data_IF_943085605465
#
_entry.id   IF_943085605465
#
_cell.length_a   1.000
_cell.length_b   1.000
_cell.length_c   1.000
_cell.angle_alpha   90.00
_cell.angle_beta   90.00
_cell.angle_gamma   90.00
#
_symmetry.space_group_name_H-M   'P 1'
#
loop_
_entity.id
_entity.type
_entity.pdbx_description
1 polymer ?
#
# COMPACT_ATOMS: atom_id res chain seq x y z
N UNK A 1 -25.71 5.22 7.03
CA UNK A 1 -25.71 4.61 5.88
C UNK A 1 -24.12 4.41 5.44
N UNK A 2 -23.91 3.26 5.02
CA UNK A 2 -22.70 3.12 4.38
C UNK A 2 -23.14 2.98 2.49
N UNK A 3 -22.41 3.51 1.84
CA UNK A 3 -22.38 4.00 0.86
C UNK A 3 -21.71 4.83 -0.05
N UNK A 4 -21.59 5.49 -1.34
CA UNK A 4 -21.32 5.98 -1.78
C UNK A 4 -20.76 7.50 -1.05
N UNK A 5 -21.02 8.23 0.08
CA UNK A 5 -20.49 9.18 0.03
C UNK A 5 -19.57 8.89 1.34
N UNK A 6 -19.30 7.79 1.70
CA UNK A 6 -18.11 6.70 2.40
C UNK A 6 -16.87 6.93 1.65
N UNK A 7 -17.02 6.71 0.05
CA UNK A 7 -15.63 6.37 -0.73
C UNK A 7 -15.10 7.80 -0.41
N UNK A 8 -15.28 9.26 -0.63
CA UNK A 8 -14.74 10.37 -0.96
C UNK A 8 -13.96 10.50 0.31
N UNK A 9 -13.96 9.82 1.39
CA UNK A 9 -12.55 9.81 2.29
C UNK A 9 -11.68 8.74 2.34
N UNK A 10 -12.14 7.68 1.53
CA UNK A 10 -10.60 7.15 1.33
C UNK A 10 -9.41 7.48 0.23
N UNK A 11 -9.20 9.00 -0.36
CA UNK A 11 -8.02 9.12 -0.63
C UNK A 11 -7.04 9.52 0.09
N UNK A 12 -7.62 9.86 1.35
CA UNK A 12 -6.86 11.10 2.04
C UNK A 12 -5.53 10.32 2.53
N UNK A 13 -5.70 9.30 3.23
CA UNK A 13 -4.79 8.35 3.42
C UNK A 13 -3.89 7.43 1.93
N UNK A 14 -3.03 7.51 1.42
CA UNK A 14 -2.04 6.38 0.81
C UNK A 14 -1.48 5.17 1.80
N UNK A 15 -2.10 4.08 1.60
CA UNK A 15 -1.69 2.37 2.19
C UNK A 15 -0.35 2.23 1.43
N UNK A 16 -0.78 2.21 0.28
CA UNK A 16 0.47 1.40 -0.52
C UNK A 16 1.21 2.59 -1.27
N UNK A 17 2.58 2.46 -1.64
CA UNK A 17 3.36 3.26 -2.59
C UNK A 17 3.94 2.58 -3.29
N UNK A 18 4.92 3.17 -4.62
CA UNK A 18 5.43 2.14 -5.45
C UNK A 18 6.73 1.39 -4.61
N UNK A 19 6.97 0.32 -5.36
CA UNK A 19 8.06 -0.33 -4.26
C UNK A 19 9.40 0.21 -5.11
N UNK A 20 10.05 0.47 -4.09
CA UNK A 20 11.81 0.10 -4.60
C UNK A 20 12.01 -0.58 -5.60
N UNK A 21 11.93 -1.68 -5.22
CA UNK A 21 12.61 -3.28 -6.37
C UNK A 21 12.20 -3.58 -6.75
N UNK A 22 10.45 -4.10 -6.96
CA UNK A 22 9.48 -4.29 -8.07
C UNK A 22 8.69 -3.46 -9.58
N UNK A 23 8.93 -2.02 -8.81
CA UNK A 23 7.81 -0.82 -9.17
C UNK A 23 6.58 -0.60 -9.01
N UNK A 24 6.16 -1.79 -8.81
CA UNK A 24 4.90 -1.87 -8.49
C UNK A 24 4.28 -1.31 -7.24
N UNK A 25 2.79 -0.59 -7.37
CA UNK A 25 2.28 0.12 -6.36
C UNK A 25 1.80 -1.01 -5.06
N UNK A 26 2.59 -1.25 -4.26
CA UNK A 26 2.26 -2.52 -3.70
C UNK A 26 3.02 -2.25 -2.12
N UNK A 27 4.31 -1.25 -2.16
CA UNK A 27 4.80 -0.93 -1.05
C UNK A 27 3.88 -0.53 0.20
N UNK A 28 3.84 -1.45 1.11
CA UNK A 28 2.97 -0.82 2.39
C UNK A 28 3.74 0.06 3.25
N UNK A 29 3.48 1.69 3.25
CA UNK A 29 4.03 2.63 4.05
C UNK A 29 4.04 1.68 5.60
N UNK A 30 3.40 1.76 6.17
CA UNK A 30 3.13 1.13 7.79
C UNK A 30 3.83 0.07 8.66
N UNK A 31 4.20 -1.10 7.22
CA UNK A 31 4.19 -2.17 7.58
C UNK A 31 5.52 -2.11 6.72
N UNK A 32 6.17 -1.60 6.29
CA UNK A 32 7.43 -1.38 5.50
C UNK A 32 7.98 -2.71 4.67
N UNK A 33 6.58 -3.01 3.51
CA UNK A 33 6.93 -4.81 3.09
C UNK A 33 6.04 -4.30 2.13
N UNK A 34 6.89 -4.99 0.42
CA UNK A 34 5.84 -5.00 -0.46
C UNK A 34 5.35 -6.60 -0.37
N UNK A 35 3.63 -6.23 -1.20
CA UNK A 35 2.72 -7.30 -0.68
C UNK A 35 3.01 -8.52 -2.28
N UNK A 36 3.76 -7.63 -3.28
CA UNK A 36 3.90 -8.12 -4.23
C UNK A 36 5.40 -9.10 -4.44
N UNK A 37 6.43 -8.14 -4.53
CA UNK A 37 7.78 -9.06 -4.07
C UNK A 37 8.31 -9.38 -2.99
N UNK A 38 7.83 -9.04 -1.92
CA UNK A 38 8.35 -9.56 -0.16
C UNK A 38 9.45 -7.95 -0.27
N UNK A 39 9.55 -7.32 -0.61
CA UNK A 39 10.68 -6.58 -0.58
C UNK A 39 10.37 -5.87 1.19
N UNK A 40 11.48 -6.23 1.60
CA UNK A 40 11.25 -5.14 3.36
C UNK A 40 10.88 -6.01 4.49
N UNK A 41 9.85 -7.84 4.30
CA UNK A 41 9.71 -8.76 4.67
C UNK A 41 10.68 -9.60 4.46
N UNK A 42 11.79 -9.67 3.64
CA UNK A 42 12.62 -10.80 3.34
C UNK A 42 14.21 -10.78 3.79
N UNK A 43 14.21 -10.42 4.95
CA UNK A 43 16.15 -11.00 5.13
C UNK A 43 16.19 -12.12 4.44
N UNK A 44 16.56 -12.28 3.20
CA UNK A 44 17.27 -13.03 3.03
C UNK A 44 17.91 -12.44 1.64
#
# INVERSE_FOLDING_TARGET
MKGTPSQGLKGRSKTHIRCRRCGHHSYHIRKHKCAHCGFGKSKN
#
